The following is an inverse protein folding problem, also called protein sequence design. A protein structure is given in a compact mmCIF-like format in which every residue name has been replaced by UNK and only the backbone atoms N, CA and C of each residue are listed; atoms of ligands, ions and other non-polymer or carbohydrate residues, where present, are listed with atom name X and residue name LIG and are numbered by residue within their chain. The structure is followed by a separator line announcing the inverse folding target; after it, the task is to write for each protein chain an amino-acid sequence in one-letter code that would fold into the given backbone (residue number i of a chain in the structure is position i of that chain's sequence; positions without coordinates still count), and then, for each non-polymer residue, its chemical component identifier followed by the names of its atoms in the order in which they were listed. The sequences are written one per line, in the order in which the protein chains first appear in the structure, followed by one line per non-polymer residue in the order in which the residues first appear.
data_IF_697299376672
#
_entry.id   IF_697299376672
#
_cell.length_a   1.000
_cell.length_b   1.000
_cell.length_c   1.000
_cell.angle_alpha   90.00
_cell.angle_beta   90.00
_cell.angle_gamma   90.00
#
_symmetry.space_group_name_H-M   'P 1'
#
loop_
_entity.id
_entity.type
_entity.pdbx_description
1 polymer ?
#
# COMPACT_ATOMS: atom_id res chain seq x y z
N UNK A 1 2.09 -17.13 18.35
CA UNK A 1 0.53 -16.50 18.69
C UNK A 1 -0.13 -16.22 17.08
N UNK A 2 -1.07 -16.36 16.82
CA UNK A 2 -1.95 -16.08 15.42
C UNK A 2 -1.61 -14.47 15.14
N UNK A 3 -1.47 -13.91 14.20
CA UNK A 3 -1.44 -12.43 13.88
C UNK A 3 -3.28 -12.39 13.87
N UNK A 4 -3.60 -10.99 14.29
CA UNK A 4 -4.53 -10.19 14.50
C UNK A 4 -4.57 -9.76 13.30
N UNK A 5 -5.81 -10.01 12.60
CA UNK A 5 -6.34 -9.50 11.48
C UNK A 5 -7.71 -8.83 11.13
N UNK A 6 -7.84 -8.26 10.06
CA UNK A 6 -9.44 -7.47 9.63
C UNK A 6 -9.56 -8.24 8.17
N UNK A 7 -10.33 -9.07 7.84
CA UNK A 7 -10.44 -9.62 7.03
C UNK A 7 -11.61 -8.46 6.04
N UNK A 8 -10.71 -8.30 4.27
CA UNK A 8 -11.47 -7.41 4.00
C UNK A 8 -12.03 -7.83 2.56
N UNK A 9 -13.60 -7.96 2.58
CA UNK A 9 -14.28 -8.03 1.61
C UNK A 9 -15.05 -6.87 1.13
N UNK A 10 -14.97 -7.32 -0.42
CA UNK A 10 -15.94 -6.00 -1.08
C UNK A 10 -17.10 -6.30 -2.30
N UNK A 11 -17.78 -5.97 -2.54
CA UNK A 11 -19.02 -6.27 -3.36
C UNK A 11 -18.04 -6.29 -4.70
N UNK A 12 -18.04 -7.03 -5.70
CA UNK A 12 -18.05 -5.81 -6.85
C UNK A 12 -19.06 -5.73 -7.67
N UNK A 13 -18.45 -4.26 -8.40
CA UNK A 13 -19.94 -3.78 -8.93
C UNK A 13 -20.49 -4.24 -9.90
N UNK A 14 -21.91 -3.68 -10.48
CA UNK A 14 -22.56 -4.74 -11.31
C UNK A 14 -21.85 -4.46 -12.59
N UNK A 15 -21.88 -5.26 -13.36
CA UNK A 15 -21.59 -5.87 -15.35
C UNK A 15 -21.64 -4.57 -16.19
N UNK A 16 -22.31 -3.84 -15.71
CA UNK A 16 -22.90 -2.53 -16.44
C UNK A 16 -22.61 -1.06 -16.11
N UNK A 17 -22.06 -1.07 -15.08
CA UNK A 17 -21.52 0.08 -14.51
C UNK A 17 -22.18 1.23 -13.97
N UNK A 18 -23.78 0.87 -13.78
CA UNK A 18 -24.51 1.05 -13.01
C UNK A 18 -24.49 1.27 -12.01
N UNK A 19 -24.72 2.60 -10.90
CA UNK A 19 -25.13 2.71 -9.70
C UNK A 19 -26.53 1.89 -8.80
N UNK A 20 -26.03 0.72 -7.97
CA UNK A 20 -27.01 0.09 -7.81
C UNK A 20 -28.45 0.27 -7.39
N UNK A 21 -28.42 1.71 -6.86
CA UNK A 21 -29.47 2.58 -6.17
C UNK A 21 -30.25 3.31 -7.31
N UNK A 22 -29.59 3.91 -8.55
CA UNK A 22 -30.88 4.50 -9.63
C UNK A 22 -32.24 3.94 -10.15
N UNK A 23 -33.06 3.81 -9.98
CA UNK A 23 -34.69 3.32 -9.60
C UNK A 23 -34.69 1.96 -10.44
N UNK A 24 -34.67 0.68 -9.65
CA UNK A 24 -35.75 -0.04 -9.87
C UNK A 24 -35.96 -0.74 -8.82
N UNK A 25 -37.55 -1.29 -8.77
CA UNK A 25 -37.85 -1.73 -7.50
C UNK A 25 -37.40 -3.64 -7.58
N UNK A 26 -37.27 -3.48 -5.84
CA UNK A 26 -36.77 -5.00 -5.89
C UNK A 26 -36.91 -6.11 -6.46
N UNK A 27 -36.31 -6.83 -7.76
CA UNK A 27 -36.57 -7.98 -8.41
C UNK A 27 -36.23 -8.94 -7.22
N UNK A 28 -37.02 -9.96 -7.35
CA UNK A 28 -37.05 -11.06 -6.49
C UNK A 28 -35.92 -12.35 -6.86
N UNK A 29 -35.27 -11.94 -8.17
CA UNK A 29 -34.90 -12.91 -8.92
C UNK A 29 -33.10 -12.16 -8.81
N UNK A 30 -32.91 -11.23 -7.87
CA UNK A 30 -31.34 -10.47 -8.06
C UNK A 30 -30.77 -11.66 -6.62
N UNK A 31 -29.66 -12.40 -7.80
CA UNK A 31 -28.86 -13.28 -7.20
C UNK A 31 -28.18 -12.46 -5.84
N UNK A 32 -27.74 -12.99 -4.43
CA UNK A 32 -27.38 -11.97 -3.69
C UNK A 32 -26.17 -11.28 -4.17
N UNK A 33 -25.36 -10.30 -3.66
CA UNK A 33 -23.83 -9.61 -4.29
C UNK A 33 -23.10 -10.81 -3.75
N UNK A 34 -22.33 -10.75 -4.22
CA UNK A 34 -21.53 -11.77 -3.96
C UNK A 34 -20.03 -11.16 -3.21
N UNK A 35 -20.19 -10.89 -2.24
CA UNK A 35 -18.93 -10.58 -1.57
C UNK A 35 -17.62 -11.19 -1.70
N UNK A 36 -16.60 -10.63 -2.16
CA UNK A 36 -15.41 -11.24 -2.64
C UNK A 36 -14.28 -10.94 -1.63
N UNK A 37 -13.52 -11.29 -0.91
CA UNK A 37 -12.49 -11.11 0.17
C UNK A 37 -11.29 -10.63 -0.71
N UNK A 38 -10.70 -9.39 -0.60
CA UNK A 38 -9.74 -8.54 -1.54
C UNK A 38 -8.68 -8.80 -0.90
N UNK A 39 -8.37 -8.81 0.60
CA UNK A 39 -7.57 -8.26 1.47
C UNK A 39 -7.32 -8.61 2.87
N UNK A 40 -6.74 -9.11 3.30
CA UNK A 40 -6.15 -9.03 5.12
C UNK A 40 -5.29 -7.87 5.56
N UNK A 41 -6.11 -6.77 6.45
CA UNK A 41 -5.59 -6.26 7.09
C UNK A 41 -4.95 -6.56 8.79
N UNK A 42 -3.68 -6.79 8.90
CA UNK A 42 -2.90 -7.45 9.52
C UNK A 42 -2.42 -6.26 10.56
N UNK A 43 -2.69 -6.26 11.51
CA UNK A 43 -2.53 -5.06 12.44
C UNK A 43 -1.43 -5.79 13.75
N UNK A 44 -1.65 -7.11 13.88
CA UNK A 44 -0.79 -7.42 15.12
C UNK A 44 -0.21 -8.82 14.68
N UNK A 45 0.98 -8.96 14.41
CA UNK A 45 2.08 -9.87 13.94
C UNK A 45 3.33 -10.01 15.16
N UNK A 46 3.77 -11.38 15.73
CA UNK A 46 4.95 -11.98 16.40
C UNK A 46 5.74 -11.36 15.35
N UNK A 47 6.14 -11.64 14.08
CA UNK A 47 7.74 -11.93 12.91
C UNK A 47 7.66 -10.44 12.68
N UNK A 48 6.25 -9.79 12.02
CA UNK A 48 6.33 -8.49 11.41
C UNK A 48 6.18 -7.43 12.33
N UNK A 49 6.99 -6.58 12.43
CA UNK A 49 6.60 -5.73 13.65
C UNK A 49 5.76 -4.59 13.37
N UNK A 50 4.97 -4.50 12.35
CA UNK A 50 3.93 -2.83 11.81
C UNK A 50 2.80 -4.02 11.46
N UNK A 51 1.77 -2.78 10.92
CA UNK A 51 0.68 -3.32 10.13
C UNK A 51 0.88 -3.32 8.89
N UNK A 52 0.15 -4.19 7.83
CA UNK A 52 0.35 -4.46 6.68
C UNK A 52 -0.94 -4.73 6.07
N UNK A 53 -1.09 -4.89 4.66
CA UNK A 53 -2.46 -5.83 3.99
C UNK A 53 -1.36 -6.97 3.45
N UNK A 54 -1.71 -8.10 3.39
CA UNK A 54 -1.68 -9.22 2.99
C UNK A 54 -2.74 -10.07 2.22
N UNK A 55 -2.46 -11.59 1.22
CA UNK A 55 -3.55 -11.39 0.63
C UNK A 55 -4.36 -10.95 -0.73
N UNK A 56 -3.45 -9.79 -1.17
CA UNK A 56 -4.27 -8.67 -1.87
C UNK A 56 -4.83 -9.80 -2.67
N UNK A 57 -5.94 -9.50 -3.57
CA UNK A 57 -6.66 -10.04 -4.83
C UNK A 57 -7.35 -8.91 -5.65
N UNK A 58 -7.61 -9.06 -6.78
CA UNK A 58 -8.16 -8.62 -7.79
C UNK A 58 -9.97 -9.26 -7.65
N UNK A 59 -11.01 -8.57 -7.69
CA UNK A 59 -12.33 -8.70 -7.33
C UNK A 59 -12.51 -9.79 -8.03
N UNK A 60 -11.87 -10.71 -9.12
CA UNK A 60 -12.21 -12.44 -9.77
C UNK A 60 -11.27 -13.08 -8.95
N UNK A 61 -10.53 -12.57 -7.65
CA UNK A 61 -9.80 -13.43 -6.76
C UNK A 61 -8.51 -13.99 -6.96
N UNK A 62 -8.00 -13.04 -8.23
CA UNK A 62 -6.24 -13.08 -8.87
C UNK A 62 -5.43 -13.04 -7.81
N UNK A 63 -4.43 -13.25 -7.21
CA UNK A 63 -3.88 -12.90 -6.36
C UNK A 63 -2.35 -12.05 -7.10
N UNK A 64 -2.49 -10.33 -6.17
CA UNK A 64 -1.94 -9.81 -7.14
C UNK A 64 -0.45 -9.70 -5.98
N UNK A 65 -0.56 -9.81 -4.91
CA UNK A 65 0.88 -9.30 -3.65
C UNK A 65 1.47 -11.04 -3.78
N UNK A 66 2.62 -11.69 -3.55
CA UNK A 66 3.28 -12.62 -3.10
C UNK A 66 2.87 -13.24 -2.45
N UNK A 67 2.87 -14.37 -2.40
CA UNK A 67 1.95 -15.39 -0.97
C UNK A 67 2.58 -14.66 0.97
N UNK A 68 1.62 -14.70 1.66
CA UNK A 68 2.25 -14.40 2.70
C UNK A 68 1.62 -15.29 3.92
N UNK A 69 2.46 -16.12 4.25
CA UNK A 69 4.01 -16.46 4.31
C UNK A 69 4.47 -17.05 2.75
N UNK A 70 5.47 -16.98 2.17
CA UNK A 70 5.48 -17.48 0.79
C UNK A 70 5.61 -18.82 1.11
N UNK A 71 4.89 -19.22 -0.49
CA UNK A 71 5.16 -20.51 -0.73
C UNK A 71 6.44 -22.01 -1.40
N UNK A 72 6.67 -22.24 -0.55
CA UNK A 72 7.98 -22.90 -0.86
C UNK A 72 8.10 -23.93 -2.39
N UNK A 73 8.54 -23.19 -2.97
CA UNK A 73 8.73 -23.91 -4.28
C UNK A 73 8.09 -23.32 -5.83
N UNK A 74 7.10 -22.09 -5.04
CA UNK A 74 6.17 -21.23 -5.73
C UNK A 74 6.94 -19.81 -5.85
N UNK A 75 7.20 -19.39 -4.44
CA UNK A 75 7.54 -18.25 -4.26
C UNK A 75 9.04 -18.06 -3.85
N UNK A 76 9.84 -16.73 -4.63
CA UNK A 76 11.07 -17.14 -3.18
C UNK A 76 10.63 -16.43 -2.11
N UNK A 77 11.62 -17.00 -1.08
CA UNK A 77 11.44 -16.77 0.07
C UNK A 77 12.62 -15.54 0.99
N UNK A 78 12.67 -15.12 0.18
CA UNK A 78 13.67 -13.70 0.07
C UNK A 78 12.99 -13.09 1.30
N UNK A 79 13.26 -12.34 2.33
CA UNK A 79 12.71 -10.63 2.57
C UNK A 79 11.54 -11.24 3.18
N UNK A 80 11.32 -12.49 3.47
CA UNK A 80 9.67 -13.14 3.85
C UNK A 80 8.98 -12.59 5.27
N UNK A 81 9.84 -12.38 6.42
CA UNK A 81 9.37 -11.05 7.39
C UNK A 81 9.59 -9.47 7.04
N UNK A 82 10.08 -9.25 5.76
CA UNK A 82 9.62 -7.49 6.06
C UNK A 82 9.12 -7.43 4.39
N UNK A 83 8.38 -8.23 3.53
CA UNK A 83 7.47 -7.94 2.39
C UNK A 83 6.32 -8.70 2.14
N UNK A 84 5.88 -8.16 3.19
CA UNK A 84 4.33 -9.00 3.26
C UNK A 84 3.04 -8.96 2.36
N UNK A 85 3.39 -7.78 1.41
CA UNK A 85 2.19 -7.20 0.32
C UNK A 85 2.10 -5.82 -0.11
N UNK A 86 1.48 -5.54 1.01
CA UNK A 86 1.31 -3.93 0.84
C UNK A 86 1.35 -3.05 2.09
N UNK A 87 2.61 -2.33 2.63
CA UNK A 87 3.02 -1.63 3.48
C UNK A 87 3.12 -0.40 3.78
N UNK A 88 3.26 0.64 5.23
CA UNK A 88 4.22 1.84 4.70
C UNK A 88 4.81 1.55 6.11
N UNK A 89 6.51 1.52 6.04
CA UNK A 89 7.66 1.48 6.71
C UNK A 89 8.55 2.41 6.51
N UNK A 90 9.73 2.78 7.99
CA UNK A 90 10.80 3.71 7.47
C UNK A 90 11.79 2.94 8.16
N UNK A 91 13.17 2.87 7.40
CA UNK A 91 14.48 2.25 7.23
C UNK A 91 15.45 3.10 8.39
N UNK A 92 14.57 4.62 8.66
CA UNK A 92 15.09 5.74 9.41
C UNK A 92 14.26 6.50 9.90
N UNK A 93 14.03 6.25 11.36
CA UNK A 93 13.11 7.58 11.87
C UNK A 93 14.14 7.93 13.41
N UNK A 94 14.97 8.92 13.14
CA UNK A 94 15.65 9.81 13.94
C UNK A 94 16.72 8.00 14.47
N UNK A 95 16.99 7.71 13.76
CA UNK A 95 18.03 6.40 13.73
C UNK A 95 17.45 4.87 14.20
N UNK A 96 16.57 5.11 13.91
CA UNK A 96 15.81 3.93 14.23
C UNK A 96 15.00 3.12 13.22
N UNK A 97 15.00 2.11 12.96
CA UNK A 97 14.68 1.20 12.01
C UNK A 97 13.41 0.37 11.76
N UNK A 98 12.56 0.67 11.49
CA UNK A 98 10.94 -0.20 11.59
C UNK A 98 10.64 -0.64 10.34
N UNK A 99 11.55 -0.70 9.27
CA UNK A 99 11.63 -1.93 8.19
C UNK A 99 11.86 -3.05 8.12
N UNK A 100 13.07 -2.93 8.18
CA UNK A 100 13.90 -4.35 9.44
C UNK A 100 13.44 -4.94 10.56
N UNK A 101 12.42 -4.43 10.86
CA UNK A 101 11.69 -4.98 12.08
C UNK A 101 12.53 -4.72 13.58
N UNK A 102 13.43 -3.97 13.55
CA UNK A 102 14.40 -3.48 14.75
C UNK A 102 13.45 -2.81 15.49
N UNK A 103 12.99 -1.90 15.27
CA UNK A 103 11.55 -0.87 16.08
C UNK A 103 10.24 -1.97 15.99
N UNK A 104 9.38 -1.52 16.84
CA UNK A 104 7.91 -2.11 15.94
C UNK A 104 6.84 -0.37 15.97
N UNK A 105 5.94 -0.84 15.11
CA UNK A 105 4.75 -0.11 14.63
C UNK A 105 3.59 -0.74 15.47
N UNK A 106 3.45 -0.73 16.77
CA UNK A 106 2.51 -1.22 17.51
C UNK A 106 1.35 -0.43 17.50
N UNK A 107 -0.11 -1.33 16.84
CA UNK A 107 -1.09 -1.22 17.12
C UNK A 107 -1.64 -1.04 18.53
N UNK A 108 -2.35 -0.26 19.06
CA UNK A 108 -3.11 0.53 19.56
C UNK A 108 -4.57 0.38 19.92
N UNK A 109 -5.26 0.41 19.24
CA UNK A 109 -6.46 0.61 18.56
C UNK A 109 -7.06 0.71 17.00
N UNK A 110 -8.11 0.73 16.95
CA UNK A 110 -9.07 1.02 15.97
C UNK A 110 -9.81 2.60 16.24
N UNK A 111 -9.59 3.62 15.95
CA UNK A 111 -10.24 5.13 16.13
C UNK A 111 -11.23 5.29 15.63
N UNK A 112 -11.58 4.32 14.18
CA UNK A 112 -12.70 4.62 13.59
C UNK A 112 -12.94 3.02 13.45
N UNK A 113 -14.16 2.77 13.60
CA UNK A 113 -14.21 0.86 13.35
C UNK A 113 -14.08 0.96 11.83
N UNK A 114 -13.90 -0.45 10.82
CA UNK A 114 -14.73 -0.46 9.80
C UNK A 114 -15.90 -0.19 9.48
N UNK A 115 -16.25 0.29 8.51
CA UNK A 115 -17.55 1.45 8.29
C UNK A 115 -17.95 0.78 6.77
N UNK A 116 -18.54 0.07 6.19
CA UNK A 116 -18.78 0.04 5.12
C UNK A 116 -20.41 0.66 3.98
N UNK A 117 -19.82 1.65 3.45
CA UNK A 117 -21.02 2.09 2.93
C UNK A 117 -20.99 2.44 1.72
N UNK A 118 -22.05 2.07 0.57
CA UNK A 118 -22.04 2.18 -0.70
C UNK A 118 -20.71 1.11 -1.29
N UNK A 119 -19.87 1.74 -1.92
CA UNK A 119 -18.92 1.46 -2.92
C UNK A 119 -17.45 1.45 -1.62
N UNK A 120 -17.55 2.31 -0.10
CA UNK A 120 -16.48 2.67 0.40
C UNK A 120 -16.75 1.21 1.52
N UNK A 121 -15.15 1.14 1.79
CA UNK A 121 -14.67 0.40 3.19
C UNK A 121 -14.18 1.83 3.89
N UNK A 122 -14.48 2.23 4.95
CA UNK A 122 -13.41 3.35 5.83
C UNK A 122 -13.07 2.34 7.50
N UNK A 123 -11.74 2.83 7.62
CA UNK A 123 -11.55 2.66 9.55
C UNK A 123 -10.31 3.52 9.44
N UNK A 124 -9.93 3.34 10.80
CA UNK A 124 -8.39 4.06 11.09
C UNK A 124 -8.08 3.67 12.47
N UNK A 125 -7.03 3.44 12.75
CA UNK A 125 -6.19 2.89 13.71
C UNK A 125 -5.22 4.45 13.78
N UNK A 126 -4.63 3.59 15.32
CA UNK A 126 -3.57 4.44 16.16
C UNK A 126 -2.72 3.29 16.38
N UNK A 127 -1.36 3.43 15.97
CA UNK A 127 -0.31 3.01 16.23
C UNK A 127 0.74 3.93 17.33
N UNK A 128 2.05 2.84 17.45
CA UNK A 128 2.99 3.88 18.97
C UNK A 128 4.26 3.09 17.99
N UNK A 129 5.45 3.94 17.52
CA UNK A 129 6.54 3.63 16.85
C UNK A 129 7.42 2.84 17.98
N UNK A 130 7.85 2.23 18.53
CA UNK A 130 8.85 1.74 19.72
C UNK A 130 10.13 1.83 19.08
N UNK A 131 10.87 2.20 19.90
CA UNK A 131 12.40 1.99 19.35
C UNK A 131 12.83 0.78 20.01
N UNK A 132 13.65 -0.27 19.12
CA UNK A 132 14.21 -1.07 19.82
C UNK A 132 14.27 -1.36 21.45
N UNK A 133 14.83 -0.29 21.99
CA UNK A 133 14.65 -0.40 23.69
C UNK A 133 13.52 0.02 24.47
N UNK A 134 12.08 -0.04 23.75
CA UNK A 134 10.93 0.66 24.04
C UNK A 134 10.06 1.45 24.64
N UNK A 135 11.11 2.42 24.00
CA UNK A 135 10.70 3.75 24.32
C UNK A 135 9.60 4.07 22.98
N UNK A 136 8.44 4.63 23.24
CA UNK A 136 7.99 5.99 22.01
C UNK A 136 8.67 6.89 21.62
N UNK A 137 8.77 6.62 20.29
CA UNK A 137 9.77 7.70 19.27
C UNK A 137 8.04 8.59 18.89
N UNK A 138 7.05 8.03 18.81
CA UNK A 138 5.90 9.02 17.87
C UNK A 138 4.72 7.95 17.96
N UNK A 139 3.94 8.49 17.59
CA UNK A 139 2.32 8.06 17.55
C UNK A 139 2.19 8.42 16.10
N UNK A 140 1.32 7.39 15.61
CA UNK A 140 0.71 7.30 14.15
C UNK A 140 -0.75 7.08 14.26
N UNK A 141 -1.51 7.69 13.38
CA UNK A 141 -2.71 7.37 13.26
C UNK A 141 -2.54 7.24 11.25
N UNK A 142 -2.88 6.18 10.88
CA UNK A 142 -3.31 5.90 9.68
C UNK A 142 -4.97 5.75 9.66
N UNK A 143 -5.66 6.04 8.12
CA UNK A 143 -6.57 6.17 7.63
C UNK A 143 -6.69 5.73 6.67
N UNK A 144 -8.08 4.44 6.28
CA UNK A 144 -7.68 3.78 4.71
C UNK A 144 -9.13 3.65 4.38
N UNK A 145 -9.04 3.86 3.45
CA UNK A 145 -10.25 4.21 2.20
C UNK A 145 -10.33 2.99 1.74
N UNK A 146 -10.63 2.32 1.05
CA UNK A 146 -10.79 1.05 0.14
C UNK A 146 -12.10 1.26 -0.78
N UNK A 147 -12.24 1.50 -2.34
CA UNK A 147 -13.08 1.86 -2.69
C UNK A 147 -13.30 0.82 -4.11
N UNK A 148 -14.21 -0.02 -4.13
CA UNK A 148 -14.51 -0.74 -5.00
C UNK A 148 -14.62 0.12 -6.45
N UNK A 149 -14.29 -0.40 -7.81
CA UNK A 149 -14.43 0.30 -9.25
C UNK A 149 -14.21 -1.04 -10.17
N UNK A 150 -15.13 -0.64 -11.36
CA UNK A 150 -15.67 -1.24 -12.21
C UNK A 150 -14.68 -2.54 -12.81
N UNK A 151 -13.98 -2.53 -12.46
CA UNK A 151 -12.58 -3.61 -12.73
C UNK A 151 -11.67 -3.59 -11.84
N UNK A 152 -11.47 -3.32 -10.80
CA UNK A 152 -10.57 -3.45 -9.40
C UNK A 152 -11.12 -2.70 -8.33
N UNK A 153 -10.13 -1.83 -7.73
CA UNK A 153 -10.22 -1.68 -6.28
C UNK A 153 -9.16 -0.62 -5.94
N UNK A 154 -9.40 0.35 -5.33
CA UNK A 154 -8.45 0.99 -4.43
C UNK A 154 -8.49 1.33 -2.87
N UNK A 155 -7.21 0.99 -2.38
CA UNK A 155 -6.86 1.25 -1.07
C UNK A 155 -5.73 2.53 -1.32
N UNK A 156 -6.52 3.70 -0.54
CA UNK A 156 -6.35 5.01 0.11
C UNK A 156 -5.29 4.88 1.63
N UNK A 157 -4.03 5.36 1.47
CA UNK A 157 -3.46 4.97 3.20
C UNK A 157 -3.15 6.23 3.08
N UNK A 158 -4.03 7.18 4.39
CA UNK A 158 -3.15 8.39 5.46
C UNK A 158 -2.52 8.41 6.17
N UNK A 159 -1.34 8.78 6.71
CA UNK A 159 -0.85 8.83 7.73
C UNK A 159 -0.21 9.92 8.27
N UNK A 160 -0.71 10.24 9.64
CA UNK A 160 -0.29 11.40 10.72
C UNK A 160 0.63 10.66 11.52
N UNK A 161 1.64 11.37 11.44
CA UNK A 161 2.41 11.41 12.53
C UNK A 161 2.93 12.48 13.90
N UNK A 162 2.71 12.35 15.25
CA UNK A 162 2.98 13.37 16.19
C UNK A 162 3.70 12.79 17.34
N UNK A 163 4.73 13.76 17.59
CA UNK A 163 4.91 13.42 18.88
C UNK A 163 4.34 14.62 20.15
N UNK A 164 4.07 14.67 21.58
CA UNK A 164 4.10 15.73 22.06
C UNK A 164 4.98 16.75 22.31
N UNK A 165 5.92 15.27 22.85
CA UNK A 165 7.04 16.33 23.90
C UNK A 165 8.71 15.78 23.21
N UNK A 166 8.52 15.43 21.85
CA UNK A 166 9.87 15.41 21.44
C UNK A 166 9.98 15.74 19.62
N UNK A 167 10.72 16.23 19.78
CA UNK A 167 11.42 16.22 17.88
C UNK A 167 11.64 14.99 17.43
N UNK A 168 11.07 14.24 16.42
CA UNK A 168 11.69 13.23 15.74
C UNK A 168 12.40 13.83 14.25
N UNK A 169 12.95 12.98 13.29
CA UNK A 169 13.13 13.46 12.07
C UNK A 169 12.84 11.33 11.07
N UNK A 170 12.46 11.94 10.22
CA UNK A 170 12.41 10.72 8.65
C UNK A 170 13.98 11.12 8.18
N UNK A 171 14.89 10.03 7.95
CA UNK A 171 16.01 9.80 7.56
C UNK A 171 16.14 9.79 5.84
N UNK A 172 17.59 9.47 5.38
CA UNK A 172 17.82 9.10 4.32
C UNK A 172 18.00 7.47 4.14
N UNK A 173 16.85 6.70 3.45
CA UNK A 173 17.35 5.11 3.09
C UNK A 173 16.69 4.50 1.74
N UNK A 174 16.85 3.57 1.27
CA UNK A 174 16.21 2.91 0.30
C UNK A 174 15.12 2.33 0.72
N UNK A 175 15.23 1.95 2.05
CA UNK A 175 13.65 1.63 2.37
C UNK A 175 13.03 2.22 3.50
N UNK A 176 12.23 3.66 2.35
CA UNK A 176 11.70 4.53 3.35
C UNK A 176 10.18 4.77 2.36
N UNK A 177 9.49 4.51 3.38
CA UNK A 177 7.93 4.93 2.23
C UNK A 177 6.60 3.30 2.00
N UNK A 178 6.26 4.08 1.03
CA UNK A 178 5.31 3.30 0.29
C UNK A 178 5.37 1.70 -0.18
N UNK A 179 5.80 0.21 0.19
CA UNK A 179 5.73 -1.14 -0.41
C UNK A 179 4.79 -1.28 -1.02
N UNK A 180 5.21 -2.21 -1.95
CA UNK A 180 4.34 -3.39 -2.05
C UNK A 180 5.27 -4.26 -2.53
N UNK A 181 4.92 -6.14 -2.13
CA UNK A 181 5.24 -6.99 -3.19
C UNK A 181 4.81 -7.77 -3.89
N UNK A 182 4.58 -7.64 -4.79
CA UNK A 182 4.34 -8.24 -6.39
C UNK A 182 4.25 -9.89 -6.25
N UNK A 183 2.69 -10.40 -6.77
CA UNK A 183 2.57 -11.76 -6.83
C UNK A 183 4.16 -12.44 -7.85
N UNK A 184 4.31 -13.75 -7.86
CA UNK A 184 5.29 -14.26 -8.62
C UNK A 184 5.29 -14.16 -10.11
N UNK A 185 3.82 -14.17 -10.62
CA UNK A 185 3.49 -14.48 -11.82
C UNK A 185 3.53 -13.09 -12.61
N UNK A 186 3.58 -11.72 -11.63
CA UNK A 186 4.05 -10.19 -11.64
C UNK A 186 5.48 -9.79 -11.64
N UNK A 187 6.13 -10.65 -11.26
CA UNK A 187 8.01 -10.09 -11.03
C UNK A 187 8.23 -10.04 -12.78
N UNK A 188 8.85 -9.24 -12.80
CA UNK A 188 9.80 -8.75 -14.19
C UNK A 188 10.64 -10.27 -14.55
N UNK A 189 11.02 -11.21 -13.57
CA UNK A 189 11.95 -12.01 -13.99
C UNK A 189 10.96 -13.62 -13.96
N UNK A 190 9.28 -13.34 -14.21
CA UNK A 190 8.19 -14.16 -14.61
C UNK A 190 7.62 -13.68 -15.53
N UNK A 191 7.90 -12.69 -16.36
CA UNK A 191 7.23 -11.89 -17.69
C UNK A 191 6.58 -10.61 -17.07
N UNK A 192 6.13 -10.12 -15.99
CA UNK A 192 5.59 -9.00 -15.98
C UNK A 192 6.24 -7.86 -15.93
N UNK A 193 5.40 -6.68 -15.89
CA UNK A 193 6.56 -5.37 -16.36
C UNK A 193 6.21 -4.18 -15.23
N UNK A 194 7.08 -3.54 -15.73
CA UNK A 194 7.11 -2.58 -14.33
C UNK A 194 7.38 -0.80 -15.72
N UNK A 195 6.19 -0.03 -15.19
CA UNK A 195 6.14 0.94 -16.18
C UNK A 195 5.91 2.54 -15.04
N UNK A 196 6.40 3.34 -15.14
CA UNK A 196 6.77 4.67 -14.60
C UNK A 196 5.58 5.87 -15.08
N UNK A 197 5.12 6.69 -14.12
CA UNK A 197 4.65 8.13 -14.91
C UNK A 197 5.78 8.98 -16.39
N UNK A 198 7.16 8.70 -15.99
CA UNK A 198 7.63 8.87 -16.24
C UNK A 198 8.20 8.08 -18.47
N UNK A 199 7.38 7.23 -18.32
CA UNK A 199 7.44 6.44 -19.10
C UNK A 199 8.40 5.48 -19.60
N UNK A 200 9.43 4.91 -18.10
CA UNK A 200 10.32 4.24 -17.94
C UNK A 200 9.45 2.93 -17.68
N UNK A 201 10.25 1.75 -18.72
CA UNK A 201 10.16 0.63 -18.45
C UNK A 201 11.19 -0.85 -17.99
N UNK A 202 10.50 -1.40 -16.90
CA UNK A 202 11.56 -2.32 -15.93
C UNK A 202 12.14 -1.85 -14.58
N UNK A 203 11.89 -2.48 -14.09
CA UNK A 203 12.94 -2.14 -12.35
C UNK A 203 14.55 -1.41 -12.84
N UNK A 204 14.86 -1.71 -13.56
CA UNK A 204 16.51 -0.97 -13.67
C UNK A 204 16.18 0.34 -14.76
N UNK A 205 15.68 0.49 -14.95
CA UNK A 205 15.26 2.14 -15.94
C UNK A 205 14.12 2.89 -14.50
N UNK A 206 13.56 2.07 -13.87
CA UNK A 206 12.57 3.25 -13.17
C UNK A 206 13.68 3.41 -11.52
N UNK A 207 14.22 2.45 -11.33
CA UNK A 207 15.19 2.67 -9.54
C UNK A 207 15.42 3.87 -9.93
N UNK A 208 15.30 4.44 -8.58
CA UNK A 208 15.88 5.64 -7.93
C UNK A 208 15.28 7.11 -9.09
N UNK A 209 14.62 6.66 -10.12
CA UNK A 209 14.00 7.74 -10.84
C UNK A 209 13.04 8.22 -9.90
N UNK A 210 12.48 9.38 -10.23
CA UNK A 210 11.54 10.38 -9.89
C UNK A 210 10.07 9.88 -11.06
N UNK A 211 8.98 9.47 -10.37
CA UNK A 211 7.50 9.53 -10.99
C UNK A 211 6.46 9.68 -10.09
N UNK A 212 5.34 9.95 -10.25
CA UNK A 212 3.90 10.17 -10.04
C UNK A 212 3.47 9.08 -9.26
N UNK A 213 3.50 7.62 -10.55
CA UNK A 213 2.88 6.51 -10.20
C UNK A 213 3.98 5.36 -10.77
N UNK A 214 4.06 4.26 -10.12
CA UNK A 214 4.69 3.02 -10.62
C UNK A 214 3.66 1.98 -10.98
N UNK A 215 3.19 1.34 -12.07
CA UNK A 215 2.52 -0.05 -12.25
C UNK A 215 3.66 -1.11 -12.42
N UNK A 216 2.67 -2.49 -11.55
CA UNK A 216 3.63 -3.58 -12.19
C UNK A 216 2.27 -4.42 -13.04
N UNK A 217 2.32 -5.24 -13.63
CA UNK A 217 1.34 -5.46 -14.38
C UNK A 217 1.70 -6.98 -15.27
N UNK A 218 0.61 -7.53 -15.23
CA UNK A 218 0.65 -8.94 -16.55
C UNK A 218 0.28 -10.14 -16.45
N UNK A 219 0.58 -11.46 -16.44
CA UNK A 219 -1.13 -12.62 -16.53
C UNK A 219 -0.74 -13.04 -15.26
N UNK A 220 -1.97 -13.35 -14.28
CA UNK A 220 -2.00 -14.07 -13.49
C UNK A 220 -3.40 -15.00 -13.68
N UNK A 221 -3.03 -16.22 -13.32
CA UNK A 221 -3.81 -17.22 -13.99
C UNK A 221 -4.64 -17.10 -15.41
N UNK A 222 -4.39 -16.79 -16.19
CA UNK A 222 -4.40 -16.18 -17.67
C UNK A 222 -5.72 -15.30 -17.95
N UNK A 223 -5.36 -14.08 -16.48
CA UNK A 223 -5.97 -13.05 -16.83
C UNK A 223 -4.88 -11.68 -16.61
N UNK A 224 -4.91 -11.06 -17.42
CA UNK A 224 -4.33 -9.51 -16.72
C UNK A 224 -4.91 -8.88 -15.89
N UNK A 225 -3.48 -8.67 -14.85
CA UNK A 225 -4.06 -7.96 -13.59
C UNK A 225 -2.56 -7.05 -13.29
N UNK A 226 -3.15 -6.47 -12.46
CA UNK A 226 -1.55 -5.12 -11.97
C UNK A 226 -2.22 -4.35 -11.25
N UNK A 227 -1.03 -3.85 -10.11
CA UNK A 227 -1.10 -2.71 -9.42
C UNK A 227 -0.40 -1.87 -9.43
N UNK A 228 -1.24 -0.35 -9.62
CA UNK A 228 -0.49 0.73 -9.87
C UNK A 228 -0.40 1.17 -8.13
N UNK A 229 1.23 1.98 -8.12
CA UNK A 229 1.22 2.75 -6.52
C UNK A 229 1.13 4.40 -6.99
N UNK A 230 0.28 4.92 -6.17
CA UNK A 230 0.46 6.58 -6.30
C UNK A 230 0.35 7.08 -5.07
N UNK A 231 1.51 7.81 -5.03
CA UNK A 231 2.06 9.03 -3.94
C UNK A 231 0.83 9.60 -3.87
N UNK A 232 0.74 10.62 -3.13
CA UNK A 232 0.00 11.71 -2.98
C UNK A 232 0.67 12.99 -3.72
N UNK A 233 0.14 13.78 -4.57
CA UNK A 233 0.55 15.13 -4.96
C UNK A 233 1.07 16.08 -4.44
N UNK A 234 0.50 16.36 -2.69
CA UNK A 234 0.42 16.88 -1.57
C UNK A 234 1.06 16.48 -0.41
N UNK A 235 2.23 15.02 -0.61
CA UNK A 235 3.05 14.69 0.08
C UNK A 235 4.57 16.10 -0.32
N UNK A 236 5.58 16.26 0.17
CA UNK A 236 6.25 17.02 0.58
C UNK A 236 7.21 16.73 -0.26
N UNK A 237 7.66 16.08 -0.90
CA UNK A 237 8.28 15.55 -2.59
C UNK A 237 7.62 14.32 -3.43
N UNK A 238 7.44 14.79 -4.46
CA UNK A 238 7.84 13.41 -5.51
C UNK A 238 8.33 12.43 -4.71
N UNK A 239 8.16 11.06 -4.88
CA UNK A 239 8.59 9.72 -4.83
C UNK A 239 9.43 9.43 -6.08
N UNK A 240 11.01 9.10 -5.38
CA UNK A 240 11.80 8.08 -5.98
C UNK A 240 11.30 6.71 -5.61
N UNK A 241 12.09 5.66 -7.03
CA UNK A 241 11.29 4.62 -6.94
C UNK A 241 12.58 3.37 -6.52
N UNK A 242 12.39 2.48 -5.60
CA UNK A 242 12.80 1.51 -4.71
C UNK A 242 12.68 0.19 -5.69
N UNK A 243 12.64 0.66 -6.71
CA UNK A 243 11.78 -0.77 -7.88
C UNK A 243 13.19 -2.11 -8.34
N UNK A 244 12.53 -3.42 -7.91
CA UNK A 244 13.55 -4.76 -8.08
C UNK A 244 12.44 -5.53 -9.19
N UNK A 245 13.56 -6.19 -9.78
CA UNK A 245 13.53 -6.83 -10.81
C UNK A 245 12.10 -8.42 -10.08
N UNK A 246 12.83 -8.78 -8.83
CA UNK A 246 11.54 -9.76 -7.98
C UNK A 246 10.70 -9.37 -7.62
N UNK A 247 10.14 -8.11 -7.98
CA UNK A 247 8.84 -7.46 -7.45
C UNK A 247 8.23 -6.51 -6.25
N UNK A 248 9.41 -6.04 -5.84
CA UNK A 248 9.84 -5.01 -4.94
C UNK A 248 8.84 -3.85 -5.30
N UNK A 249 8.95 -3.09 -5.07
CA UNK A 249 7.76 -1.54 -5.56
C UNK A 249 7.56 -1.00 -3.86
N UNK A 250 8.65 0.26 -4.18
CA UNK A 250 9.07 1.23 -3.14
C UNK A 250 8.75 2.74 -3.49
N UNK A 251 7.13 3.42 -2.82
CA UNK A 251 7.33 5.00 -3.66
C UNK A 251 7.94 5.49 -1.79
N UNK A 252 9.15 6.37 -2.47
CA UNK A 252 9.94 6.99 -1.59
C UNK A 252 10.67 8.24 -1.64
N UNK A 253 9.73 9.05 -1.44
CA UNK A 253 9.94 10.20 -0.85
C UNK A 253 11.32 11.24 0.02
N UNK A 254 11.79 10.06 0.73
CA UNK A 254 12.98 10.37 1.90
C UNK A 254 13.91 10.13 1.20
N UNK A 255 14.16 9.11 0.57
CA UNK A 255 16.04 8.40 0.60
C UNK A 255 16.82 9.45 -0.94
N UNK A 256 16.69 10.58 -0.45
CA UNK A 256 17.42 11.46 -1.67
C UNK A 256 18.95 11.22 -2.17
N UNK A 257 19.67 10.96 -1.31
CA UNK A 257 21.40 10.06 -1.30
C UNK A 257 21.04 8.70 -1.35
N UNK A 258 20.34 7.98 -0.68
CA UNK A 258 20.55 6.41 -1.30
C UNK A 258 19.52 6.23 -2.59
N UNK A 259 18.83 7.46 -3.32
CA UNK A 259 17.85 6.88 -4.39
C UNK A 259 19.22 8.06 -5.49
N UNK A 260 20.70 8.39 -5.30
CA UNK A 260 21.44 8.91 -6.10
C UNK A 260 20.93 10.29 -6.87
N UNK A 261 19.92 10.95 -5.68
CA UNK A 261 18.90 12.01 -6.38
C UNK A 261 19.74 13.44 -5.72
N UNK A 262 20.82 13.18 -5.08
CA UNK A 262 21.48 14.61 -4.31
C UNK A 262 22.34 14.47 -3.08
N UNK A 263 22.02 15.60 -2.36
CA UNK A 263 22.18 15.42 -0.90
C UNK A 263 21.50 14.60 0.39
N UNK A 264 22.00 14.08 1.24
CA UNK A 264 21.35 13.63 2.36
C UNK A 264 19.87 14.21 2.84
N UNK A 265 18.65 13.51 2.41
CA UNK A 265 17.43 14.63 3.08
C UNK A 265 16.87 13.89 4.75
N UNK A 266 16.73 14.76 4.97
CA UNK A 266 15.64 14.98 6.69
C UNK A 266 14.49 15.72 6.27
N UNK A 267 13.56 15.16 7.04
CA UNK A 267 11.72 15.55 7.46
C UNK A 267 11.91 15.65 8.54
N UNK A 268 12.33 16.52 9.54
CA UNK A 268 11.98 17.14 10.90
C UNK A 268 10.25 17.21 11.47
N UNK A 269 9.74 16.39 12.51
CA UNK A 269 8.45 17.14 12.77
C UNK A 269 8.88 17.51 14.46
N UNK A 270 8.78 18.61 14.64
CA UNK A 270 9.34 19.17 15.94
C UNK A 270 8.04 18.95 16.90
N UNK A 271 8.28 19.01 17.99
CA UNK A 271 7.72 18.56 19.78
C UNK A 271 6.26 19.02 19.51
N UNK A 272 5.31 18.69 19.18
CA UNK A 272 4.09 18.82 19.35
C UNK A 272 3.15 19.09 17.81
N UNK A 273 3.80 19.02 16.48
CA UNK A 273 3.51 19.23 15.21
C UNK A 273 3.03 18.06 14.93
N UNK A 274 2.11 18.02 14.12
CA UNK A 274 1.65 16.59 12.96
C UNK A 274 2.16 17.07 11.63
N UNK A 275 2.54 15.48 11.27
CA UNK A 275 3.27 15.15 9.80
C UNK A 275 2.64 14.78 9.41
N UNK A 276 1.85 14.89 7.99
CA UNK A 276 1.36 14.08 6.90
C UNK A 276 1.86 13.31 6.00
N UNK A 277 1.66 12.35 5.78
CA UNK A 277 1.46 11.58 4.07
C UNK A 277 1.02 10.23 3.32
N UNK A 278 0.63 10.42 2.47
CA UNK A 278 -0.64 9.85 1.95
C UNK A 278 0.12 8.88 0.57
N UNK A 279 -0.99 8.05 0.58
CA UNK A 279 -0.56 6.78 -0.69
C UNK A 279 -1.49 5.91 -1.03
N UNK A 280 -1.54 5.75 -2.34
CA UNK A 280 -2.65 4.63 -2.67
C UNK A 280 -1.97 3.76 -3.40
N UNK A 281 -2.89 2.17 -3.04
CA UNK A 281 -2.53 1.60 -4.56
C UNK A 281 -3.83 1.01 -4.94
N UNK A 282 -3.92 1.00 -6.55
CA UNK A 282 -4.96 0.73 -7.66
C UNK A 282 -4.63 -0.84 -7.99
N UNK A 283 -5.64 -1.42 -7.25
CA UNK A 283 -5.54 -2.72 -7.62
C UNK A 283 -6.30 -3.14 -9.13
N UNK A 284 -6.00 -3.94 -10.30
CA UNK A 284 -6.88 -3.75 -11.34
C UNK A 284 -6.82 -4.79 -12.07
N UNK A 285 -7.73 -5.39 -13.28
CA UNK A 285 -8.19 -6.14 -14.08
C UNK A 285 -8.21 -5.61 -15.39
N UNK A 286 -8.04 -6.56 -16.26
CA UNK A 286 -8.00 -5.89 -17.38
C UNK A 286 -6.90 -4.92 -17.95
N UNK A 287 -7.13 -4.92 -19.26
CA UNK A 287 -6.18 -4.25 -20.21
C UNK A 287 -6.55 -2.12 -20.48
N UNK A 288 -7.41 -2.30 -19.63
CA UNK A 288 -8.10 -1.06 -19.38
C UNK A 288 -8.00 0.26 -18.59
N UNK A 289 -7.16 -0.03 -17.81
CA UNK A 289 -6.62 0.23 -16.76
C UNK A 289 -5.49 1.44 -17.00
N UNK A 290 -6.06 3.08 -17.40
CA UNK A 290 -5.33 3.72 -17.53
C UNK A 290 -4.39 4.50 -16.10
N UNK A 291 -3.43 4.02 -15.70
CA UNK A 291 -2.63 5.02 -14.66
C UNK A 291 -3.04 6.39 -14.75
N UNK A 292 -2.31 6.61 -16.22
CA UNK A 292 -2.48 8.52 -16.27
C UNK A 292 -3.47 8.78 -16.32
N UNK A 293 -4.52 8.51 -16.74
CA UNK A 293 -6.18 9.16 -16.75
C UNK A 293 -7.01 8.70 -15.04
N UNK A 294 -5.91 7.85 -14.08
CA UNK A 294 -6.40 7.95 -12.85
C UNK A 294 -6.30 8.72 -12.32
N UNK A 295 -4.96 9.21 -12.05
CA UNK A 295 -4.37 10.04 -11.21
C UNK A 295 -4.67 11.72 -11.55
N UNK A 296 -5.28 11.49 -12.53
CA UNK A 296 -5.69 13.22 -12.72
C UNK A 296 -7.51 13.70 -12.01
N UNK A 297 -7.96 12.28 -11.95
CA UNK A 297 -9.17 12.46 -11.57
C UNK A 297 -9.47 11.77 -9.65
N UNK A 298 -8.11 10.99 -9.24
CA UNK A 298 -8.34 10.42 -7.98
C UNK A 298 -7.84 11.51 -7.01
N UNK A 299 -8.59 11.88 -6.27
CA UNK A 299 -8.33 13.02 -4.75
C UNK A 299 -8.40 12.18 -3.74
N UNK A 300 -7.30 12.16 -2.61
CA UNK A 300 -6.95 11.02 -1.50
C UNK A 300 -8.31 11.72 -0.28
N UNK A 301 -8.57 13.32 -0.47
CA UNK A 301 -9.43 13.42 0.66
C UNK A 301 -10.78 13.57 -0.13
N UNK A 302 -11.48 12.24 0.09
CA UNK A 302 -13.35 12.58 0.17
C UNK A 302 -13.58 13.75 0.70
N UNK A 303 -13.78 15.05 0.92
CA UNK A 303 -15.51 15.44 0.71
C UNK A 303 -16.15 15.32 -0.59
#
# INVERSE_FOLDING_TARGET
KKPDRLVISLTAPPADGRNPRDDEAPDSRRKPDLQTQVAEFVFSDPNILRPYFAQVRTPSGRQVTRNHPPIAGVDANDHDTMHPGIWLAFGDISGHDFWRNKGRIQHVRFTEPPTAKDNLLSFATESRLLTPEGGTLCRMISRFDLRTRPAGWLLAWEATFQSATAEFAFGDQEEMGFGFRAATELTETSGGTIVSSAGKIGAAATWGQAATWCDVSGIVGGEPVGVTLVPSPDNFRVSWWHNRDYGLLVANPFGRAAMKQGPKSEVVVAAGESWEIAFAAVVHQGFSFDPASFVTTFEFTGE
#
